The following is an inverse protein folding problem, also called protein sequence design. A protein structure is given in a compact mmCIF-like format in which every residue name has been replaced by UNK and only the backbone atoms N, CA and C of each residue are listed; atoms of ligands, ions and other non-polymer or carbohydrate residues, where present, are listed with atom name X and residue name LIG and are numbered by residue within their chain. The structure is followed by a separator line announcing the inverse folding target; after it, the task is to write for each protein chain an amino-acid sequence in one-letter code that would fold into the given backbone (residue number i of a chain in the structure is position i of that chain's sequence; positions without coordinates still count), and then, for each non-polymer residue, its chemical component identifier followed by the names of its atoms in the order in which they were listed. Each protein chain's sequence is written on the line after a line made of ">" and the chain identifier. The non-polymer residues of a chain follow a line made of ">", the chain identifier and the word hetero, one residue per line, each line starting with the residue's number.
data_IF_527480324620
#
_entry.id   IF_527480324620
#
_cell.length_a   1.000
_cell.length_b   1.000
_cell.length_c   1.000
_cell.angle_alpha   90.00
_cell.angle_beta   90.00
_cell.angle_gamma   90.00
#
_symmetry.space_group_name_H-M   'P 1'
#
loop_
_entity.id
_entity.type
_entity.pdbx_description
1 polymer ?
#
# COMPACT_ATOMS: atom_id res chain seq x y z
N UNK A 1 43.05 34.24 -101.38
CA UNK A 1 42.37 33.26 -102.34
C UNK A 1 40.66 33.84 -101.96
N UNK A 2 40.30 34.27 -102.57
CA UNK A 2 39.44 34.86 -103.24
C UNK A 2 38.19 34.30 -102.43
N UNK A 3 36.53 35.19 -102.15
CA UNK A 3 36.61 36.79 -103.06
C UNK A 3 35.59 36.87 -102.40
N UNK A 4 35.25 38.57 -102.26
CA UNK A 4 34.15 39.57 -101.91
C UNK A 4 33.27 39.47 -103.15
N UNK A 5 31.89 39.31 -103.27
CA UNK A 5 31.08 40.16 -104.27
C UNK A 5 29.79 39.93 -104.08
N UNK A 6 29.35 41.40 -103.17
CA UNK A 6 28.22 41.86 -103.55
C UNK A 6 27.17 42.07 -103.75
N UNK A 7 26.13 42.10 -103.40
CA UNK A 7 24.78 42.13 -103.50
C UNK A 7 24.01 43.18 -102.73
N UNK A 8 23.68 44.16 -102.59
CA UNK A 8 23.06 45.01 -102.25
C UNK A 8 21.74 45.18 -103.14
N UNK A 9 20.75 44.04 -103.13
CA UNK A 9 19.25 45.43 -103.73
C UNK A 9 17.89 44.66 -103.28
N UNK A 10 17.59 45.43 -102.26
CA UNK A 10 15.89 46.10 -102.63
C UNK A 10 15.19 44.51 -101.67
N UNK A 11 15.17 45.31 -100.24
CA UNK A 11 14.29 45.05 -99.06
C UNK A 11 12.51 45.31 -99.39
N UNK A 12 11.59 44.33 -100.03
CA UNK A 12 10.25 44.35 -99.74
C UNK A 12 9.67 44.66 -98.59
N UNK A 13 9.15 46.00 -98.46
CA UNK A 13 9.22 46.32 -96.80
C UNK A 13 7.90 45.89 -96.42
N UNK A 14 7.32 44.48 -96.53
CA UNK A 14 6.89 43.21 -95.81
C UNK A 14 7.75 42.63 -95.17
N UNK A 15 8.85 42.15 -95.28
CA UNK A 15 9.60 40.67 -95.01
C UNK A 15 10.81 40.95 -93.97
N UNK A 16 11.19 42.35 -93.68
CA UNK A 16 12.27 43.09 -92.79
C UNK A 16 10.96 43.52 -91.31
N UNK A 17 9.39 43.29 -91.28
CA UNK A 17 9.43 43.82 -90.17
C UNK A 17 8.81 42.75 -89.84
N UNK A 18 8.54 41.45 -90.63
CA UNK A 18 8.11 39.83 -89.98
C UNK A 18 9.07 39.67 -89.22
N UNK A 19 10.76 39.53 -90.04
CA UNK A 19 11.70 39.16 -89.08
C UNK A 19 12.04 39.57 -87.61
N UNK A 20 12.15 41.10 -87.65
CA UNK A 20 11.74 41.75 -86.38
C UNK A 20 10.57 41.25 -85.30
N UNK A 21 9.63 40.84 -85.93
CA UNK A 21 8.41 40.70 -85.03
C UNK A 21 8.52 38.95 -84.33
N UNK A 22 9.21 38.30 -85.34
CA UNK A 22 9.50 37.01 -84.96
C UNK A 22 10.72 37.20 -84.02
N UNK A 23 11.54 38.01 -83.98
CA UNK A 23 12.89 37.92 -82.98
C UNK A 23 12.58 38.16 -81.54
N UNK A 24 11.33 39.46 -81.63
CA UNK A 24 11.03 39.65 -80.52
C UNK A 24 9.67 38.68 -79.79
N UNK A 25 8.90 38.15 -80.94
CA UNK A 25 8.62 37.01 -80.41
C UNK A 25 9.15 35.71 -79.46
N UNK A 26 10.46 35.12 -79.89
CA UNK A 26 11.49 34.08 -79.92
C UNK A 26 11.87 34.81 -78.51
N UNK A 27 12.13 36.21 -78.19
CA UNK A 27 13.03 36.32 -77.28
C UNK A 27 11.37 35.92 -76.04
N UNK A 28 10.38 36.68 -76.05
CA UNK A 28 9.57 36.47 -75.33
C UNK A 28 8.96 35.53 -74.68
N UNK A 29 8.98 34.15 -75.22
CA UNK A 29 8.93 32.67 -75.70
C UNK A 29 10.30 31.79 -74.37
N UNK A 30 11.36 32.52 -75.01
CA UNK A 30 12.40 32.20 -74.19
C UNK A 30 12.36 32.63 -72.82
N UNK A 31 12.14 34.23 -72.52
CA UNK A 31 11.57 34.50 -71.17
C UNK A 31 10.56 33.84 -70.50
N UNK A 32 9.75 33.34 -71.16
CA UNK A 32 8.26 32.88 -70.63
C UNK A 32 8.77 31.54 -69.98
N UNK A 33 9.63 30.79 -70.88
CA UNK A 33 9.93 29.04 -70.76
C UNK A 33 10.76 29.60 -69.48
N UNK A 34 11.97 30.15 -69.18
CA UNK A 34 12.99 30.79 -68.35
C UNK A 34 12.10 30.54 -67.19
N UNK A 35 10.96 31.71 -67.22
CA UNK A 35 10.36 32.09 -65.58
C UNK A 35 9.53 30.72 -65.26
N UNK A 36 8.99 29.55 -66.15
CA UNK A 36 8.26 29.06 -65.91
C UNK A 36 9.00 27.63 -65.49
N UNK A 37 10.11 27.98 -66.02
CA UNK A 37 11.50 26.48 -65.30
C UNK A 37 11.54 27.06 -63.78
N UNK A 38 12.13 28.32 -63.69
CA UNK A 38 12.36 28.87 -61.96
C UNK A 38 11.02 28.31 -61.57
N UNK A 39 10.25 28.32 -61.78
CA UNK A 39 8.84 28.61 -60.79
C UNK A 39 8.68 26.98 -60.60
N UNK A 40 8.66 26.18 -61.42
CA UNK A 40 8.82 24.95 -61.54
C UNK A 40 9.71 24.20 -60.55
N UNK A 41 11.11 24.46 -60.59
CA UNK A 41 11.93 24.24 -59.53
C UNK A 41 11.65 25.10 -58.12
N UNK A 42 11.43 26.41 -57.92
CA UNK A 42 11.20 26.15 -56.85
C UNK A 42 10.16 25.77 -56.12
N UNK A 43 9.04 25.05 -56.74
CA UNK A 43 8.19 24.51 -56.45
C UNK A 43 8.28 22.93 -56.13
N UNK A 44 9.13 22.13 -56.91
CA UNK A 44 10.26 21.28 -56.78
C UNK A 44 10.93 21.19 -55.24
N UNK A 45 11.47 22.12 -55.01
CA UNK A 45 12.80 22.45 -54.14
C UNK A 45 11.06 21.97 -52.58
N UNK A 46 10.52 23.24 -52.92
CA UNK A 46 9.54 23.64 -51.69
C UNK A 46 9.06 22.67 -51.25
N UNK A 47 8.41 21.49 -52.06
CA UNK A 47 7.60 20.11 -51.91
C UNK A 47 8.32 19.17 -51.79
N UNK A 48 9.86 19.12 -51.69
CA UNK A 48 10.59 18.15 -51.35
C UNK A 48 11.28 17.96 -50.08
N UNK A 49 11.55 19.88 -49.73
CA UNK A 49 11.82 19.94 -48.23
C UNK A 49 10.99 19.80 -47.14
N UNK A 50 8.89 19.89 -47.69
CA UNK A 50 8.19 19.61 -46.78
C UNK A 50 7.68 18.12 -46.97
N UNK A 51 8.29 17.40 -47.84
CA UNK A 51 8.43 15.67 -47.59
C UNK A 51 8.83 15.34 -46.36
N UNK A 52 10.56 15.53 -46.90
CA UNK A 52 11.56 15.21 -46.41
C UNK A 52 10.79 15.43 -44.01
N UNK A 53 10.85 17.00 -43.94
CA UNK A 53 10.07 17.26 -42.98
C UNK A 53 9.13 16.14 -42.10
N UNK A 54 8.20 16.12 -42.73
CA UNK A 54 7.23 15.17 -42.99
C UNK A 54 7.33 13.91 -42.38
N UNK A 55 8.31 13.42 -43.16
CA UNK A 55 9.11 12.21 -43.00
C UNK A 55 9.69 12.08 -41.70
N UNK A 56 10.25 13.29 -41.57
CA UNK A 56 11.29 13.10 -40.18
C UNK A 56 10.82 13.20 -38.73
N UNK A 57 9.18 14.32 -38.88
CA UNK A 57 8.35 14.53 -37.84
C UNK A 57 7.64 12.81 -37.37
N UNK A 58 7.07 12.02 -38.46
CA UNK A 58 6.25 10.88 -38.61
C UNK A 58 7.59 10.02 -38.06
N UNK A 59 9.05 9.78 -38.12
CA UNK A 59 9.94 8.70 -37.44
C UNK A 59 9.77 9.42 -36.30
N UNK A 60 10.09 10.68 -35.60
CA UNK A 60 10.31 10.83 -34.10
C UNK A 60 9.58 10.56 -33.46
N UNK A 61 8.08 10.66 -33.99
CA UNK A 61 6.36 9.76 -33.33
C UNK A 61 6.28 8.84 -33.20
N UNK A 62 6.50 7.97 -34.46
CA UNK A 62 6.89 6.53 -34.29
C UNK A 62 7.94 5.96 -33.02
N UNK A 63 8.57 6.51 -32.94
CA UNK A 63 10.12 5.92 -32.07
C UNK A 63 9.02 6.42 -30.64
N UNK A 64 8.39 7.81 -30.41
CA UNK A 64 7.82 7.96 -29.03
C UNK A 64 7.13 6.62 -28.62
N UNK A 65 5.65 6.87 -29.62
CA UNK A 65 5.06 5.96 -29.90
C UNK A 65 5.78 4.21 -29.47
N UNK A 66 6.64 3.46 -29.86
CA UNK A 66 7.26 2.61 -29.37
C UNK A 66 7.71 2.59 -27.91
N UNK A 67 8.68 3.61 -27.57
CA UNK A 67 8.78 3.57 -26.23
C UNK A 67 7.74 4.04 -25.39
N UNK A 68 6.74 4.56 -25.68
CA UNK A 68 5.88 4.74 -24.93
C UNK A 68 4.82 3.50 -24.60
N UNK A 69 4.80 2.54 -25.93
CA UNK A 69 4.30 1.11 -25.68
C UNK A 69 5.07 0.30 -24.66
N UNK A 70 6.47 0.57 -24.67
CA UNK A 70 7.45 -0.71 -24.02
C UNK A 70 7.15 -0.36 -22.20
N UNK A 71 7.45 1.26 -22.40
CA UNK A 71 6.96 2.04 -20.55
C UNK A 71 5.85 1.48 -19.85
N UNK A 72 4.35 1.67 -21.15
CA UNK A 72 3.11 0.92 -20.52
C UNK A 72 3.15 -0.71 -20.30
N UNK A 73 4.44 -1.34 -21.30
CA UNK A 73 4.48 -2.82 -20.91
C UNK A 73 5.07 -3.75 -19.74
N UNK A 74 6.32 -2.51 -19.18
CA UNK A 74 6.83 -2.40 -18.23
C UNK A 74 5.95 -1.88 -16.88
N UNK A 75 4.96 -1.29 -16.92
CA UNK A 75 3.98 -0.68 -15.71
C UNK A 75 3.30 -1.56 -15.99
N UNK A 76 2.98 -2.38 -16.13
CA UNK A 76 1.59 -2.93 -16.54
C UNK A 76 2.57 -4.67 -15.83
N UNK A 77 3.21 -5.44 -16.33
CA UNK A 77 4.01 -5.96 -15.52
C UNK A 77 4.34 -6.06 -14.22
N UNK A 78 4.92 -4.84 -13.49
CA UNK A 78 5.22 -4.69 -12.68
C UNK A 78 3.88 -4.44 -11.93
N UNK A 79 2.72 -3.70 -12.10
CA UNK A 79 1.36 -3.95 -11.19
C UNK A 79 0.75 -5.12 -11.05
N UNK A 80 0.77 -5.94 -12.45
CA UNK A 80 0.60 -7.27 -11.89
C UNK A 80 1.46 -8.15 -11.13
N UNK A 81 2.66 -7.86 -10.75
CA UNK A 81 3.39 -8.42 -9.98
C UNK A 81 2.79 -8.12 -8.86
N UNK A 82 3.09 -6.91 -8.44
CA UNK A 82 2.68 -6.11 -6.93
C UNK A 82 1.43 -6.80 -6.52
N UNK A 83 0.69 -6.89 -7.47
CA UNK A 83 -1.10 -6.93 -7.55
C UNK A 83 -0.78 -8.52 -6.52
N UNK A 84 -0.30 -9.14 -7.60
CA UNK A 84 0.13 -11.02 -6.74
C UNK A 84 1.12 -10.50 -5.38
N UNK A 85 2.06 -10.09 -5.23
CA UNK A 85 2.80 -9.92 -4.16
C UNK A 85 1.56 -9.47 -2.95
N UNK A 86 0.49 -8.36 -3.16
CA UNK A 86 -0.27 -7.87 -2.31
C UNK A 86 -1.55 -9.07 -1.87
N UNK A 87 -1.49 -10.01 -3.04
CA UNK A 87 -2.68 -11.04 -2.28
C UNK A 87 -1.97 -12.40 -1.89
N UNK A 88 -1.03 -12.72 -2.18
CA UNK A 88 -0.17 -13.65 -0.81
C UNK A 88 -0.07 -13.14 0.52
N UNK A 89 1.05 -11.81 0.46
CA UNK A 89 0.46 -11.40 1.67
C UNK A 89 -0.30 -11.44 2.57
N UNK A 90 -1.95 -10.65 1.66
CA UNK A 90 -3.03 -10.82 2.14
C UNK A 90 -3.59 -12.07 3.03
N UNK A 91 -3.23 -13.23 2.20
CA UNK A 91 -3.24 -14.90 2.23
C UNK A 91 -2.55 -14.87 3.89
N UNK A 92 -1.38 -14.72 3.91
CA UNK A 92 -0.78 -15.04 4.84
C UNK A 92 -0.94 -14.56 6.39
N UNK A 93 -1.19 -12.93 6.06
CA UNK A 93 -1.68 -12.30 7.29
C UNK A 93 -2.82 -12.62 7.84
N UNK A 94 -4.29 -13.29 6.42
CA UNK A 94 -5.56 -13.78 7.36
C UNK A 94 -4.76 -15.01 8.17
N UNK A 95 -4.01 -16.01 7.57
CA UNK A 95 -3.62 -16.97 8.50
C UNK A 95 -3.28 -16.76 9.88
N UNK A 96 -2.12 -15.92 9.74
CA UNK A 96 -1.41 -15.54 11.39
C UNK A 96 -2.41 -15.17 12.16
N UNK A 97 -3.48 -14.05 11.65
CA UNK A 97 -4.50 -13.44 12.34
C UNK A 97 -5.20 -14.69 12.88
N UNK A 98 -5.18 -15.74 12.18
CA UNK A 98 -6.64 -16.88 12.42
C UNK A 98 -5.88 -17.68 13.74
N UNK A 99 -4.53 -18.12 13.51
CA UNK A 99 -3.61 -18.59 14.45
C UNK A 99 -3.65 -18.13 15.91
N UNK A 100 -3.35 -16.57 15.94
CA UNK A 100 -3.41 -15.63 17.13
C UNK A 100 -4.64 -15.62 17.68
N UNK A 101 -5.65 -15.66 17.03
CA UNK A 101 -7.16 -15.61 17.20
C UNK A 101 -7.05 -16.88 18.15
N UNK A 102 -7.03 -17.57 17.55
CA UNK A 102 -7.33 -19.15 18.63
C UNK A 102 -6.27 -19.21 19.82
N UNK A 103 -5.10 -18.69 19.77
CA UNK A 103 -4.18 -18.67 20.70
C UNK A 103 -4.52 -17.93 22.09
N UNK A 104 -5.51 -16.79 21.35
CA UNK A 104 -6.02 -15.54 22.28
C UNK A 104 -7.00 -16.18 23.06
N UNK A 105 -7.98 -16.80 22.65
CA UNK A 105 -9.14 -17.42 22.99
C UNK A 105 -8.65 -18.87 23.80
N UNK A 106 -7.88 -19.14 23.57
CA UNK A 106 -6.97 -20.82 24.58
C UNK A 106 -6.56 -19.87 25.70
N UNK A 107 -5.79 -18.45 25.70
CA UNK A 107 -5.47 -18.11 27.12
C UNK A 107 -6.68 -17.30 27.98
N UNK A 108 -7.34 -16.78 27.21
CA UNK A 108 -8.71 -16.30 27.67
C UNK A 108 -9.95 -17.46 28.70
N UNK A 109 -9.36 -18.54 28.17
CA UNK A 109 -10.24 -19.69 29.09
C UNK A 109 -9.01 -20.28 29.79
N UNK A 110 -7.92 -20.38 29.76
CA UNK A 110 -6.84 -20.74 31.00
C UNK A 110 -7.01 -19.63 32.04
N UNK A 111 -6.93 -18.09 31.49
CA UNK A 111 -6.79 -17.07 32.62
C UNK A 111 -8.11 -16.85 33.03
N UNK A 112 -9.27 -17.20 32.57
CA UNK A 112 -10.75 -17.69 33.30
C UNK A 112 -10.34 -19.10 34.44
N UNK A 113 -10.23 -20.16 34.06
CA UNK A 113 -10.05 -21.23 34.61
C UNK A 113 -8.99 -20.69 36.07
N UNK A 114 -7.60 -19.87 36.07
CA UNK A 114 -6.62 -19.80 37.00
C UNK A 114 -7.46 -18.41 37.84
N UNK A 115 -8.03 -18.01 37.27
CA UNK A 115 -8.82 -16.44 38.15
C UNK A 115 -9.85 -17.43 39.03
N UNK A 116 -10.74 -18.40 38.56
CA UNK A 116 -11.56 -19.16 39.39
C UNK A 116 -10.81 -20.32 40.72
N UNK A 117 -9.64 -21.07 40.31
CA UNK A 117 -9.02 -21.43 41.05
C UNK A 117 -8.59 -20.37 42.13
N UNK A 118 -7.96 -19.02 41.77
CA UNK A 118 -7.65 -18.33 42.45
C UNK A 118 -8.57 -17.88 43.87
N UNK A 119 -9.45 -17.73 43.40
CA UNK A 119 -11.32 -17.31 44.25
C UNK A 119 -11.40 -18.51 45.06
N UNK A 120 -11.17 -19.56 44.28
CA UNK A 120 -11.55 -20.85 45.05
C UNK A 120 -11.05 -20.55 46.41
N UNK A 121 -9.19 -20.75 46.06
CA UNK A 121 -8.44 -21.11 47.10
C UNK A 121 -8.18 -19.84 48.10
N UNK A 122 -8.23 -18.50 47.26
CA UNK A 122 -8.67 -17.27 48.47
C UNK A 122 -9.90 -17.44 49.53
N UNK A 123 -10.95 -17.98 49.39
CA UNK A 123 -12.54 -18.84 49.49
C UNK A 123 -11.67 -19.33 51.24
N UNK A 124 -11.02 -20.71 50.94
CA UNK A 124 -10.42 -21.33 51.58
C UNK A 124 -9.26 -21.01 52.33
N UNK A 125 -8.24 -20.02 51.95
CA UNK A 125 -7.55 -19.38 52.61
C UNK A 125 -8.32 -18.61 53.77
N UNK A 126 -9.28 -17.74 53.29
CA UNK A 126 -10.48 -16.88 54.32
C UNK A 126 -10.65 -17.98 55.46
N UNK A 127 -11.37 -19.36 55.02
CA UNK A 127 -11.73 -19.55 56.04
C UNK A 127 -10.80 -20.53 57.10
N UNK A 128 -9.28 -21.21 56.38
CA UNK A 128 -8.69 -21.04 56.96
C UNK A 128 -7.92 -19.80 58.18
N UNK A 129 -7.93 -18.73 58.11
CA UNK A 129 -7.38 -17.55 58.84
C UNK A 129 -8.19 -17.54 60.19
N UNK A 130 -9.22 -18.14 60.56
CA UNK A 130 -9.95 -18.42 61.61
C UNK A 130 -9.54 -19.74 62.14
N UNK A 131 -9.00 -20.42 61.76
CA UNK A 131 -7.77 -21.78 62.32
C UNK A 131 -7.01 -21.19 62.68
N UNK A 132 -6.31 -21.40 63.92
CA UNK A 132 -4.41 -20.94 64.42
C UNK A 132 -4.26 -22.54 64.81
N UNK A 133 -3.07 -22.88 64.05
CA UNK A 133 -1.93 -24.18 65.13
C UNK A 133 -0.92 -23.59 65.65
N UNK A 134 -1.13 -23.93 66.71
CA UNK A 134 -0.47 -23.52 68.09
C UNK A 134 0.18 -25.14 68.81
N UNK A 135 1.44 -25.42 69.36
CA UNK A 135 1.80 -26.73 69.85
C UNK A 135 1.43 -28.08 69.12
N UNK A 136 0.94 -28.15 67.98
CA UNK A 136 0.58 -29.14 67.26
C UNK A 136 -1.06 -29.61 67.62
N UNK A 137 -1.96 -28.24 68.29
CA UNK A 137 -3.06 -28.25 67.93
C UNK A 137 -3.33 -27.47 67.63
N UNK A 138 -4.66 -27.25 66.86
CA UNK A 138 -5.40 -27.03 65.94
C UNK A 138 -6.60 -26.01 66.50
N UNK A 139 -6.93 -24.46 66.37
CA UNK A 139 -7.73 -23.97 67.09
C UNK A 139 -8.61 -23.18 66.18
N UNK A 140 -9.83 -23.21 66.37
CA UNK A 140 -10.85 -22.28 65.86
C UNK A 140 -11.35 -21.02 66.72
N UNK A 141 -10.89 -19.90 65.86
CA UNK A 141 -11.34 -18.93 66.67
C UNK A 141 -12.83 -17.88 65.59
N UNK A 142 -13.85 -18.18 67.10
CA UNK A 142 -14.59 -17.09 66.76
C UNK A 142 -14.90 -15.82 66.38
N UNK A 143 -15.72 -15.19 65.33
CA UNK A 143 -15.29 -13.79 64.91
C UNK A 143 -16.42 -13.18 65.86
N UNK A 144 -17.74 -13.95 65.99
CA UNK A 144 -18.65 -13.47 67.19
C UNK A 144 -18.46 -13.58 68.62
N UNK A 145 -18.93 -12.95 69.83
CA UNK A 145 -19.08 -12.95 70.95
C UNK A 145 -20.05 -13.41 71.58
N UNK A 146 -20.03 -14.41 72.39
CA UNK A 146 -21.03 -15.52 72.42
C UNK A 146 -21.06 -15.54 74.38
N UNK A 147 -22.07 -15.73 75.04
CA UNK A 147 -22.18 -16.17 76.44
C UNK A 147 -21.18 -17.60 76.58
N UNK A 148 -21.05 -17.95 77.88
CA UNK A 148 -20.05 -19.07 77.95
C UNK A 148 -21.01 -20.73 76.98
N UNK A 149 -22.64 -20.43 77.78
CA UNK A 149 -23.21 -21.68 77.30
C UNK A 149 -23.61 -21.54 76.14
N UNK A 150 -23.93 -20.42 75.36
CA UNK A 150 -23.94 -20.46 73.77
C UNK A 150 -22.36 -21.03 73.15
N UNK A 151 -21.25 -20.44 73.54
CA UNK A 151 -19.60 -21.35 72.91
C UNK A 151 -19.61 -22.38 73.17
N UNK A 152 -20.03 -23.16 74.22
CA UNK A 152 -19.97 -24.19 74.29
C UNK A 152 -20.97 -24.96 73.38
N UNK A 153 -22.23 -24.81 72.87
CA UNK A 153 -23.09 -25.79 72.31
C UNK A 153 -22.81 -25.10 70.87
N UNK A 154 -22.18 -23.92 70.73
CA UNK A 154 -21.51 -24.17 69.29
C UNK A 154 -20.37 -24.63 69.41
N UNK A 155 -19.31 -24.95 69.55
CA UNK A 155 -18.05 -25.74 69.17
C UNK A 155 -18.77 -27.20 69.72
N UNK A 156 -19.53 -27.62 70.75
CA UNK A 156 -20.21 -28.85 70.27
C UNK A 156 -20.97 -29.60 69.10
N UNK A 157 -21.50 -28.85 68.57
CA UNK A 157 -22.61 -28.74 67.27
C UNK A 157 -21.52 -29.04 65.57
N UNK A 158 -20.47 -28.60 66.12
CA UNK A 158 -19.10 -28.32 65.36
C UNK A 158 -18.24 -29.50 65.01
N UNK A 159 -18.70 -30.66 66.10
CA UNK A 159 -17.84 -31.39 66.55
C UNK A 159 -16.49 -31.32 67.39
N UNK A 160 -16.46 -30.25 67.43
CA UNK A 160 -15.01 -29.44 68.62
C UNK A 160 -15.80 -29.22 69.85
N UNK A 161 -14.28 -29.08 70.76
CA UNK A 161 -14.46 -28.86 72.11
C UNK A 161 -14.05 -27.25 72.73
N UNK A 162 -15.04 -27.00 73.52
CA UNK A 162 -14.37 -25.07 74.19
C UNK A 162 -13.31 -25.11 74.78
N UNK A 163 -12.33 -24.68 74.44
CA UNK A 163 -11.32 -24.65 75.89
C UNK A 163 -11.77 -23.10 76.60
N UNK A 164 -11.11 -23.69 77.82
CA UNK A 164 -10.99 -23.02 78.71
C UNK A 164 -9.73 -22.34 78.80
N UNK A 165 -9.02 -21.57 78.70
CA UNK A 165 -7.82 -20.95 78.52
C UNK A 165 -7.18 -20.45 80.18
N UNK A 166 -6.01 -21.17 80.65
CA UNK A 166 -5.76 -20.56 82.62
C UNK A 166 -5.06 -20.19 82.29
N UNK A 167 -4.11 -19.41 81.39
CA UNK A 167 -3.40 -18.05 80.97
C UNK A 167 -4.07 -17.04 81.87
N UNK A 168 -3.53 -16.05 82.32
CA UNK A 168 -4.02 -14.28 82.60
C UNK A 168 -3.92 -13.28 81.87
N UNK A 169 -2.70 -13.52 81.04
CA UNK A 169 -2.48 -12.81 79.79
C UNK A 169 -3.01 -12.74 78.68
N UNK A 170 -3.42 -14.25 78.36
CA UNK A 170 -4.00 -14.67 77.57
C UNK A 170 -5.90 -14.85 77.43
N UNK A 171 -6.18 -14.17 78.63
CA UNK A 171 -7.82 -13.98 79.09
C UNK A 171 -8.08 -12.37 78.64
N UNK A 172 -7.22 -12.11 78.78
CA UNK A 172 -7.48 -10.07 78.71
C UNK A 172 -7.78 -10.13 77.10
N UNK A 173 -7.42 -10.93 76.29
CA UNK A 173 -7.20 -10.96 74.82
C UNK A 173 -8.49 -11.82 74.23
N UNK A 174 -9.36 -12.78 74.85
CA UNK A 174 -10.56 -13.26 74.77
C UNK A 174 -11.73 -12.83 74.88
N UNK A 175 -12.37 -11.94 74.60
CA UNK A 175 -13.59 -12.10 74.15
C UNK A 175 -14.11 -12.71 72.41
N UNK A 176 -13.39 -13.88 72.75
CA UNK A 176 -13.82 -14.57 71.10
C UNK A 176 -13.90 -16.16 72.12
N UNK A 177 -14.83 -16.67 70.87
CA UNK A 177 -14.67 -18.15 71.40
C UNK A 177 -13.69 -19.21 70.56
N UNK A 178 -13.23 -20.33 71.29
CA UNK A 178 -12.18 -21.03 71.15
C UNK A 178 -12.07 -22.26 70.88
N UNK A 179 -13.09 -22.44 69.69
CA UNK A 179 -12.99 -24.37 70.06
C UNK A 179 -11.51 -24.71 69.92
N UNK A 180 -11.31 -26.33 69.72
CA UNK A 180 -10.08 -27.60 69.45
C UNK A 180 -10.77 -28.11 68.76
#
# INVERSE_FOLDING_TARGET
>A
MFGCFTSCLWCSGSDCVKNRNYRAAVVCLVLLCVLLLTAVIVLCVHIHTNNTNCTEERNELLTRNTNLTEEREQLLTTITALKDQLAIKNEDITAEKKEVLSKNENLMKQSEQLNEENNDLQKCLGEMDRWKCYKSSLYYLSSERKSWTESKRYCTERGTNLIIINNREEQVSKRYCVCF
#
